data_IF_682645569369
#
_entry.id   IF_682645569369
#
_cell.length_a   1.000
_cell.length_b   1.000
_cell.length_c   1.000
_cell.angle_alpha   90.00
_cell.angle_beta   90.00
_cell.angle_gamma   90.00
#
_symmetry.space_group_name_H-M   'P 1'
#
loop_
_entity.id
_entity.type
_entity.pdbx_description
1 polymer ?
#
# COMPACT_ATOMS: atom_id res chain seq x y z
N UNK A 1 -11.01 7.98 8.74
CA UNK A 1 -11.52 6.76 8.85
C UNK A 1 -10.54 5.94 8.96
N UNK A 2 -11.59 4.62 9.90
CA UNK A 2 -10.57 3.25 10.15
C UNK A 2 -11.39 2.40 9.14
N UNK A 3 -10.04 1.73 8.52
CA UNK A 3 -10.54 0.65 7.95
C UNK A 3 -10.33 -0.97 8.37
N UNK A 4 -11.61 -1.52 7.59
CA UNK A 4 -12.03 -2.99 9.02
C UNK A 4 -12.10 -4.62 7.78
N UNK A 5 -11.37 -3.90 6.64
CA UNK A 5 -11.13 -5.04 5.72
C UNK A 5 -10.10 -3.98 4.87
N UNK A 6 -9.27 -5.82 4.19
CA UNK A 6 -8.28 -4.47 3.01
C UNK A 6 -9.18 -4.19 2.04
N UNK A 7 -10.01 -4.77 1.78
CA UNK A 7 -11.00 -4.38 0.75
C UNK A 7 -11.64 -2.92 0.88
N UNK A 8 -11.82 -2.45 2.23
CA UNK A 8 -12.70 -1.57 2.72
C UNK A 8 -10.98 -0.57 2.67
N UNK A 9 -10.09 -0.57 2.80
CA UNK A 9 -9.17 0.13 2.70
C UNK A 9 -8.37 0.43 1.20
N UNK A 10 -8.78 -0.46 0.10
CA UNK A 10 -8.53 0.02 -1.02
C UNK A 10 -8.96 0.29 -1.91
N UNK A 11 -10.65 0.15 -1.53
CA UNK A 11 -11.62 0.91 -2.45
C UNK A 11 -11.79 2.08 -2.27
N UNK A 12 -12.12 2.52 -0.86
CA UNK A 12 -13.11 3.21 0.12
C UNK A 12 -11.85 4.55 0.63
N UNK A 13 -11.03 4.01 1.39
CA UNK A 13 -9.85 4.60 2.72
C UNK A 13 -8.83 5.44 1.46
N UNK A 14 -8.15 4.61 0.91
CA UNK A 14 -7.04 4.91 -0.11
C UNK A 14 -7.35 5.80 -1.16
N UNK A 15 -8.57 6.31 -2.07
CA UNK A 15 -9.02 7.06 -2.73
C UNK A 15 -9.07 8.45 -1.69
N UNK A 16 -9.58 8.35 -1.00
CA UNK A 16 -9.62 9.48 -0.35
C UNK A 16 -8.10 10.10 0.54
N UNK A 17 -7.74 9.25 1.01
CA UNK A 17 -6.44 9.33 1.41
C UNK A 17 -5.47 9.85 0.67
N UNK A 18 -5.84 9.51 -0.80
CA UNK A 18 -4.54 9.86 -1.71
C UNK A 18 -4.41 11.35 -1.95
N UNK A 19 -3.34 12.04 -2.31
CA UNK A 19 -2.71 13.58 -2.12
C UNK A 19 -2.02 13.44 -3.82
N UNK A 20 -3.63 13.64 -5.18
CA UNK A 20 -2.50 13.94 -6.42
C UNK A 20 -1.35 14.65 -6.74
N UNK A 21 -1.36 16.24 -5.88
CA UNK A 21 -0.60 17.20 -5.89
C UNK A 21 0.76 16.37 -5.30
N UNK A 22 0.82 15.42 -4.57
CA UNK A 22 2.63 14.60 -3.69
C UNK A 22 2.68 13.90 -4.76
N UNK A 23 1.92 13.21 -5.86
CA UNK A 23 1.82 12.00 -6.35
C UNK A 23 2.72 12.46 -7.94
N UNK A 24 2.94 13.48 -7.98
CA UNK A 24 3.44 14.50 -9.25
C UNK A 24 4.68 13.66 -9.67
N UNK A 25 4.84 13.12 -10.86
CA UNK A 25 6.04 12.33 -11.32
C UNK A 25 6.19 10.75 -10.61
N UNK A 26 5.26 10.58 -9.83
CA UNK A 26 5.60 9.04 -9.65
C UNK A 26 4.75 8.36 -10.70
N UNK A 27 5.24 7.39 -11.12
CA UNK A 27 4.46 5.91 -11.95
C UNK A 27 5.29 4.72 -11.14
N UNK A 28 4.07 4.07 -10.32
CA UNK A 28 4.54 3.03 -9.66
C UNK A 28 3.31 1.81 -10.15
N UNK A 29 4.04 0.65 -9.67
CA UNK A 29 2.79 -0.31 -9.78
C UNK A 29 2.95 -1.17 -8.54
N UNK A 30 2.48 -1.07 -7.43
CA UNK A 30 2.90 -1.40 -5.85
C UNK A 30 1.73 -2.77 -5.69
N UNK A 31 2.28 -3.77 -5.64
CA UNK A 31 1.94 -5.70 -5.43
C UNK A 31 1.86 -5.63 -3.75
N UNK A 32 0.90 -5.54 -3.19
CA UNK A 32 0.52 -5.67 -1.90
C UNK A 32 -0.16 -7.34 -1.61
N UNK A 33 0.45 -8.28 -1.07
CA UNK A 33 0.44 -8.95 -0.85
C UNK A 33 0.29 -9.57 0.68
N UNK A 34 -1.21 -10.26 0.97
CA UNK A 34 -1.37 -10.33 2.35
C UNK A 34 -1.37 -11.66 3.12
N UNK A 35 -0.86 -11.67 3.45
CA UNK A 35 -1.19 -13.70 4.37
C UNK A 35 -2.63 -13.90 5.64
N UNK A 36 -2.64 -14.62 5.41
CA UNK A 36 -3.64 -15.32 6.72
C UNK A 36 -5.12 -14.27 5.89
N UNK A 37 -5.29 -13.80 4.62
CA UNK A 37 -6.31 -12.97 4.32
C UNK A 37 -6.93 -13.54 3.20
N UNK A 38 -8.29 -13.76 3.27
CA UNK A 38 -9.66 -14.15 2.06
C UNK A 38 -9.21 -12.72 0.94
N UNK A 39 -8.71 -11.55 1.13
CA UNK A 39 -8.86 -10.69 0.36
C UNK A 39 -7.10 -10.47 0.21
N UNK A 40 -6.28 -11.47 -0.36
CA UNK A 40 -4.84 -11.66 -0.28
C UNK A 40 -3.76 -10.81 -1.05
N UNK A 41 -4.18 -10.61 -2.15
CA UNK A 41 -3.38 -9.89 -3.28
C UNK A 41 -3.85 -8.61 -3.61
N UNK A 42 -3.15 -6.90 -3.72
CA UNK A 42 -4.24 -6.73 -4.12
C UNK A 42 -3.12 -5.45 -4.99
N UNK A 43 -3.16 -4.69 -6.40
CA UNK A 43 -2.48 -4.03 -7.01
C UNK A 43 -2.91 -2.81 -6.93
N UNK A 44 -1.85 -2.07 -6.59
CA UNK A 44 -2.22 -0.20 -6.71
C UNK A 44 -0.91 0.25 -7.87
N UNK A 45 -1.85 1.18 -8.79
CA UNK A 45 -1.21 1.91 -9.54
C UNK A 45 -1.27 3.27 -9.54
N UNK A 46 -0.20 3.97 -9.30
CA UNK A 46 -0.15 5.58 -9.71
C UNK A 46 0.33 6.00 -10.52
N UNK A 47 -0.35 6.33 -11.44
CA UNK A 47 0.23 6.89 -12.84
C UNK A 47 -0.43 8.40 -13.14
N UNK A 48 0.40 9.26 -14.09
CA UNK A 48 0.28 10.51 -14.11
C UNK A 48 -1.38 10.96 -13.06
N UNK A 49 -0.46 11.16 -11.59
CA UNK A 49 -1.42 11.32 -10.52
C UNK A 49 -2.60 10.93 -10.32
N UNK A 50 -3.06 9.78 -10.94
CA UNK A 50 -4.60 9.20 -10.49
C UNK A 50 -3.75 7.68 -9.93
N UNK A 51 -4.47 7.12 -8.99
CA UNK A 51 -4.50 6.19 -8.34
C UNK A 51 -5.49 5.32 -8.79
N UNK A 52 -4.91 3.76 -8.94
CA UNK A 52 -6.60 2.68 -9.39
C UNK A 52 -5.86 1.63 -7.96
N UNK A 53 -6.43 0.90 -7.41
CA UNK A 53 -6.33 -0.08 -6.65
C UNK A 53 -7.43 -1.08 -7.02
N UNK A 54 -6.74 -2.38 -7.41
CA UNK A 54 -7.58 -3.50 -7.96
C UNK A 54 -7.05 -5.11 -7.15
N UNK A 55 -8.27 -5.71 -6.79
CA UNK A 55 -7.52 -7.63 -6.18
C UNK A 55 -6.98 -8.17 -7.73
N UNK A 56 -5.88 -8.64 -6.83
CA UNK A 56 -4.97 -9.41 -8.51
C UNK A 56 -4.02 -9.29 -8.19
N UNK A 57 -2.70 -9.47 -8.76
CA UNK A 57 -1.40 -9.76 -9.10
C UNK A 57 -0.82 -9.27 -10.50
N UNK A 58 0.33 -8.66 -10.33
CA UNK A 58 0.84 -8.03 -11.31
C UNK A 58 2.06 -8.49 -11.19
N UNK A 59 2.70 -8.94 -12.80
CA UNK A 59 4.07 -10.12 -12.93
C UNK A 59 4.60 -9.31 -12.77
N UNK A 60 4.77 -8.05 -12.97
CA UNK A 60 6.12 -6.85 -13.12
C UNK A 60 6.07 -5.99 -12.20
N UNK A 61 5.58 -6.20 -11.36
CA UNK A 61 5.19 -4.66 -10.11
C UNK A 61 6.59 -3.98 -9.72
N UNK A 62 6.82 -2.70 -9.85
CA UNK A 62 7.34 -2.24 -9.57
C UNK A 62 7.97 -1.83 -7.79
N UNK A 63 7.28 -2.26 -7.16
CA UNK A 63 7.35 -2.14 -5.27
C UNK A 63 6.39 -3.57 -5.32
N UNK A 64 6.93 -4.52 -4.14
CA UNK A 64 6.13 -5.63 -4.01
C UNK A 64 6.18 -5.31 -1.90
N UNK A 65 4.86 -5.06 -1.42
CA UNK A 65 4.85 -5.55 -0.22
C UNK A 65 4.01 -6.89 0.50
N UNK A 66 4.46 -7.38 1.51
CA UNK A 66 4.23 -8.61 2.35
C UNK A 66 4.03 -8.61 3.66
N UNK A 67 2.48 -8.83 4.02
CA UNK A 67 2.49 -8.86 5.26
C UNK A 67 1.35 -9.24 6.16
N UNK A 68 1.11 -9.92 6.95
CA UNK A 68 -0.02 -10.44 7.50
C UNK A 68 -1.23 -9.60 7.39
N UNK A 69 -2.52 -9.94 7.11
CA UNK A 69 -3.93 -8.54 7.43
C UNK A 69 -4.08 -8.13 8.30
N UNK A 70 -4.18 -8.69 9.81
CA UNK A 70 -3.66 -8.08 11.04
C UNK A 70 -2.68 -6.46 11.04
N UNK A 71 -1.40 -7.07 10.56
CA UNK A 71 -0.36 -6.02 10.39
C UNK A 71 -0.74 -5.11 9.30
N UNK A 72 -1.26 -5.36 8.17
CA UNK A 72 -1.69 -4.74 7.39
C UNK A 72 -2.70 -3.46 7.94
N UNK A 73 -4.08 -3.84 8.28
CA UNK A 73 -4.59 -3.10 9.35
C UNK A 73 -4.63 -2.26 9.99
N UNK A 74 -3.54 -2.90 11.07
CA UNK A 74 -2.79 -1.33 11.86
C UNK A 74 -1.64 -0.97 11.50
N UNK A 75 -1.38 -1.18 10.66
CA UNK A 75 -0.41 0.17 10.00
C UNK A 75 -1.39 1.00 9.41
N UNK A 76 -2.52 0.75 8.59
CA UNK A 76 -3.41 1.81 7.65
C UNK A 76 -4.26 2.48 8.07
N UNK A 77 -4.14 1.90 9.21
CA UNK A 77 -5.58 2.68 10.91
C UNK A 77 -4.40 3.10 11.62
N UNK A 78 -2.91 3.38 11.39
CA UNK A 78 -2.12 3.97 12.21
C UNK A 78 -1.74 3.61 13.87
N UNK A 79 -2.00 2.71 13.99
CA UNK A 79 -1.99 1.49 15.15
C UNK A 79 -0.46 1.46 15.19
N UNK A 80 0.35 1.54 14.15
CA UNK A 80 2.01 0.89 14.33
C UNK A 80 2.29 1.88 13.37
N UNK A 81 3.44 2.07 13.11
CA UNK A 81 4.54 3.42 12.21
C UNK A 81 5.15 2.16 11.03
N UNK A 82 4.87 3.22 10.26
CA UNK A 82 5.72 2.31 8.89
C UNK A 82 7.11 1.81 9.13
N UNK A 83 8.16 2.88 9.62
CA UNK A 83 9.21 2.18 9.71
C UNK A 83 9.87 1.34 11.16
N UNK A 84 8.75 0.99 12.18
CA UNK A 84 8.76 0.59 13.58
C UNK A 84 8.18 -1.14 12.34
N UNK A 85 7.09 -1.21 11.30
CA UNK A 85 6.80 -2.02 10.84
C UNK A 85 7.17 -2.99 10.05
N UNK A 86 8.26 -2.36 9.90
CA UNK A 86 9.83 -2.56 8.55
C UNK A 86 10.95 -3.05 9.22
N UNK A 87 11.15 -2.59 10.35
CA UNK A 87 12.17 -2.85 11.43
C UNK A 87 12.19 -3.94 11.91
N UNK A 88 10.88 -4.13 12.57
CA UNK A 88 10.53 -5.58 13.34
C UNK A 88 10.15 -6.68 12.48
N UNK A 89 10.14 -6.54 10.99
CA UNK A 89 9.79 -7.26 10.31
C UNK A 89 8.50 -8.13 9.76
N UNK A 90 7.53 -7.11 10.32
CA UNK A 90 5.94 -7.34 10.04
C UNK A 90 5.72 -7.14 8.58
N UNK A 91 6.32 -5.85 7.73
CA UNK A 91 6.47 -5.71 6.69
C UNK A 91 7.03 -5.85 5.84
N UNK A 92 7.67 -7.06 4.75
CA UNK A 92 8.07 -7.55 4.22
C UNK A 92 8.31 -6.69 2.72
N UNK A 93 9.56 -5.92 2.05
CA UNK A 93 9.60 -4.90 1.36
C UNK A 93 10.82 -5.64 0.50
N UNK A 94 10.41 -5.53 -1.16
CA UNK A 94 11.23 -5.82 -2.45
C UNK A 94 10.87 -4.37 -3.26
N UNK A 95 12.16 -3.74 -3.92
CA UNK A 95 11.81 -2.91 -4.80
C UNK A 95 12.82 -1.59 -4.15
N UNK A 96 12.04 -0.10 -4.79
CA UNK A 96 13.46 0.76 -4.49
C UNK A 96 12.68 1.44 -3.24
N UNK A 97 13.37 1.82 -2.71
CA UNK A 97 13.05 2.58 -0.87
C UNK A 97 12.97 3.77 -1.13
N UNK A 98 13.61 4.72 -2.56
CA UNK A 98 13.12 5.73 -2.57
C UNK A 98 11.69 5.95 -3.09
N UNK A 99 11.39 5.29 -3.49
CA UNK A 99 9.67 5.45 -4.25
C UNK A 99 8.73 4.77 -3.00
N UNK A 100 9.09 4.26 -2.03
CA UNK A 100 8.58 3.82 -1.23
C UNK A 100 8.07 4.77 -0.44
N UNK A 101 9.23 5.54 -0.18
CA UNK A 101 9.07 7.19 0.58
C UNK A 101 8.01 7.83 -0.02
N UNK A 102 8.24 8.09 -1.54
CA UNK A 102 6.92 9.12 -2.29
C UNK A 102 5.89 8.36 -2.29
N UNK A 103 5.80 7.21 -1.66
CA UNK A 103 4.51 6.58 -1.51
C UNK A 103 3.79 7.23 -0.19
N UNK A 104 4.42 7.20 0.72
CA UNK A 104 4.23 8.18 1.88
C UNK A 104 3.82 9.23 1.80
N UNK A 105 4.55 9.93 1.07
CA UNK A 105 3.93 11.08 1.14
C UNK A 105 3.13 11.35 0.23
N UNK A 106 2.57 10.41 -0.36
CA UNK A 106 1.08 10.98 -1.34
C UNK A 106 -0.34 9.96 -0.64
N UNK A 107 0.52 9.35 0.70
CA UNK A 107 -0.94 8.98 1.15
C UNK A 107 -0.92 7.75 1.36
N UNK A 108 -0.16 6.77 0.57
CA UNK A 108 -0.14 5.56 0.18
C UNK A 108 -0.50 4.91 1.81
N UNK A 109 0.46 4.97 2.57
CA UNK A 109 0.73 4.54 3.66
C UNK A 109 0.57 5.67 5.29
#
# INVERSE_FOLDING_TARGET
MEALTPKEFFEKVLPEKFNPAKAAGVDVIVQVNLTNSAQANWVVTIKDQKLTAKEGTNASPTLTLKMSERDFLDLVNGKIGAEKAFFTGKVQFKGNIALALKLREAGFL
#
